data_IF_323250700865
#
_entry.id   IF_323250700865
#
_cell.length_a   1.000
_cell.length_b   1.000
_cell.length_c   1.000
_cell.angle_alpha   90.00
_cell.angle_beta   90.00
_cell.angle_gamma   90.00
#
_symmetry.space_group_name_H-M   'P 1'
#
loop_
_entity.id
_entity.type
_entity.pdbx_description
1 polymer ?
#
# COMPACT_ATOMS: atom_id res chain seq x y z
N UNK A 1 -5.70 3.65 -5.70
CA UNK A 1 -4.27 3.32 -5.91
C UNK A 1 -3.22 3.95 -5.93
N UNK A 2 -2.18 4.26 -5.96
CA UNK A 2 -1.01 5.07 -6.30
C UNK A 2 -0.98 4.99 -7.62
N UNK A 3 -0.58 6.19 -8.73
CA UNK A 3 -0.22 5.94 -9.61
C UNK A 3 1.46 7.05 -10.04
N UNK A 4 2.51 6.58 -10.79
CA UNK A 4 3.60 6.93 -10.97
C UNK A 4 3.16 8.59 -10.95
N UNK A 5 4.21 9.52 -10.89
CA UNK A 5 4.72 11.01 -11.07
C UNK A 5 4.95 11.02 -12.59
N UNK A 6 4.11 12.23 -13.06
CA UNK A 6 4.26 12.69 -14.25
C UNK A 6 5.43 12.39 -15.15
N UNK A 7 6.91 12.52 -14.04
CA UNK A 7 7.93 12.94 -14.70
C UNK A 7 8.67 11.51 -13.88
N UNK A 8 8.27 10.25 -13.86
CA UNK A 8 8.69 8.94 -14.17
C UNK A 8 8.96 8.21 -15.22
N UNK A 9 10.08 7.66 -15.48
CA UNK A 9 10.37 7.45 -17.01
C UNK A 9 10.90 5.74 -16.48
N UNK A 10 10.85 4.57 -17.58
CA UNK A 10 12.21 3.82 -17.59
C UNK A 10 14.00 4.10 -17.30
N UNK A 11 14.22 5.01 -17.63
CA UNK A 11 15.62 5.78 -18.00
C UNK A 11 15.70 6.15 -16.17
N UNK A 12 15.00 6.35 -15.51
CA UNK A 12 15.03 7.14 -14.40
C UNK A 12 16.12 5.89 -13.02
N UNK A 13 16.36 4.77 -13.53
CA UNK A 13 16.87 3.92 -12.80
C UNK A 13 18.38 3.34 -13.59
N UNK A 14 19.37 3.11 -12.60
CA UNK A 14 20.16 2.90 -13.09
C UNK A 14 20.58 1.40 -13.05
N UNK A 15 20.78 0.90 -14.54
CA UNK A 15 20.56 -0.58 -15.02
C UNK A 15 22.17 -1.44 -14.96
N UNK A 16 22.36 -2.75 -15.24
CA UNK A 16 23.47 -3.27 -15.52
C UNK A 16 22.82 -3.48 -16.71
N UNK A 17 24.42 -4.48 -17.12
CA UNK A 17 23.73 -4.56 -19.02
C UNK A 17 23.14 -5.32 -19.50
N UNK A 18 22.89 -5.84 -18.60
CA UNK A 18 21.55 -6.85 -18.70
C UNK A 18 19.72 -6.37 -18.18
N UNK A 19 19.69 -4.98 -18.06
CA UNK A 19 18.90 -4.30 -18.01
C UNK A 19 18.59 -4.35 -16.14
N UNK A 20 18.83 -4.68 -14.95
CA UNK A 20 18.28 -5.34 -14.00
C UNK A 20 18.78 -3.93 -13.54
N UNK A 21 17.71 -3.08 -12.91
CA UNK A 21 18.09 -2.43 -11.23
C UNK A 21 18.96 -2.68 -10.20
N UNK A 22 20.31 -2.37 -10.30
CA UNK A 22 21.43 -2.09 -9.83
C UNK A 22 21.32 -1.15 -8.41
N UNK A 23 20.82 -0.70 -8.37
CA UNK A 23 20.71 0.48 -6.76
C UNK A 23 19.27 -0.30 -6.21
N UNK A 24 19.69 -0.08 -4.61
CA UNK A 24 18.50 0.35 -3.80
C UNK A 24 17.10 1.25 -4.38
N UNK A 25 17.62 2.09 -5.22
CA UNK A 25 16.43 3.23 -5.79
C UNK A 25 15.13 2.51 -6.05
N UNK A 26 14.46 1.31 -6.20
CA UNK A 26 13.35 0.70 -6.62
C UNK A 26 12.92 0.23 -5.69
N UNK A 27 13.73 0.13 -4.14
CA UNK A 27 12.49 0.36 -3.01
C UNK A 27 12.45 0.97 -2.09
N UNK A 28 13.74 1.53 -1.95
CA UNK A 28 14.19 3.01 -1.00
C UNK A 28 14.13 4.58 -1.52
N UNK A 29 13.64 5.19 -1.22
CA UNK A 29 14.28 6.65 -1.46
C UNK A 29 13.21 7.38 -2.79
N UNK A 30 13.24 8.36 -3.13
CA UNK A 30 12.41 9.37 -3.66
C UNK A 30 11.80 8.68 -5.31
N UNK A 31 12.70 8.00 -5.84
CA UNK A 31 12.25 7.54 -6.95
C UNK A 31 11.53 6.01 -7.05
N UNK A 32 11.19 5.26 -5.76
CA UNK A 32 10.00 4.35 -5.95
C UNK A 32 8.51 5.08 -5.21
N UNK A 33 8.40 6.43 -4.91
CA UNK A 33 7.39 6.86 -4.44
C UNK A 33 6.42 6.91 -5.67
N UNK A 34 5.37 6.47 -5.72
CA UNK A 34 4.03 6.56 -6.32
C UNK A 34 3.37 7.94 -5.47
N UNK A 35 2.43 8.64 -6.67
CA UNK A 35 1.59 9.27 -5.84
C UNK A 35 0.50 8.96 -4.75
N UNK A 36 0.51 9.60 -3.76
CA UNK A 36 -0.25 9.10 -2.90
C UNK A 36 -1.68 8.88 -2.82
N UNK A 37 -2.19 7.95 -2.81
CA UNK A 37 -4.16 8.71 -2.67
C UNK A 37 -4.56 7.94 -2.05
N UNK A 38 -4.28 6.98 -0.37
CA UNK A 38 -5.02 6.84 0.39
C UNK A 38 -5.73 7.42 1.34
N UNK A 39 -5.47 9.48 1.33
CA UNK A 39 -5.60 9.94 2.21
C UNK A 39 -7.06 10.24 1.48
N UNK A 40 -7.05 10.02 0.20
CA UNK A 40 -8.14 10.81 -0.81
C UNK A 40 -9.48 9.41 -1.15
N UNK A 41 -8.92 8.58 -1.05
CA UNK A 41 -9.78 7.01 -0.90
C UNK A 41 -10.74 7.24 0.28
N UNK A 42 -9.55 6.98 1.13
CA UNK A 42 -10.69 7.03 2.88
C UNK A 42 -11.68 8.59 3.27
N UNK A 43 -11.42 9.18 2.56
CA UNK A 43 -12.34 10.65 2.78
C UNK A 43 -13.43 10.67 2.17
N UNK A 44 -13.31 9.95 0.30
CA UNK A 44 -14.14 9.18 -0.28
C UNK A 44 -15.35 8.72 0.54
N UNK A 45 -14.52 7.38 0.93
CA UNK A 45 -15.82 6.32 1.61
C UNK A 45 -16.12 6.95 2.51
N UNK A 46 -15.22 7.36 3.50
CA UNK A 46 -16.19 8.49 4.68
C UNK A 46 -17.46 9.49 4.29
N UNK A 47 -17.39 9.83 3.74
CA UNK A 47 -18.15 11.26 3.01
C UNK A 47 -19.28 10.41 2.20
N UNK A 48 -19.34 9.14 1.21
CA UNK A 48 -20.28 8.30 0.51
C UNK A 48 -21.09 7.71 1.77
N UNK A 49 -20.05 7.05 2.74
CA UNK A 49 -21.00 5.95 3.34
C UNK A 49 -20.43 5.47 4.76
N UNK A 50 -19.94 6.37 5.11
CA UNK A 50 -19.85 6.56 6.46
C UNK A 50 -21.05 7.32 7.28
N UNK A 51 -21.05 6.81 9.03
CA UNK A 51 -22.21 7.83 9.31
C UNK A 51 -21.17 8.79 10.45
N UNK A 52 -20.23 8.24 10.68
CA UNK A 52 -19.33 9.84 11.75
C UNK A 52 -18.77 10.96 11.06
N UNK A 53 -18.83 11.71 11.27
CA UNK A 53 -17.83 12.83 11.18
C UNK A 53 -16.31 12.67 10.71
N UNK A 54 -15.75 13.25 9.92
CA UNK A 54 -14.63 13.27 9.75
C UNK A 54 -13.55 13.61 11.01
N UNK A 55 -13.70 14.38 12.26
CA UNK A 55 -13.48 14.75 13.49
C UNK A 55 -13.37 13.27 14.42
N UNK A 56 -14.68 13.14 14.23
CA UNK A 56 -14.92 11.33 14.84
C UNK A 56 -13.99 10.76 14.26
N UNK A 57 -13.86 9.95 13.18
CA UNK A 57 -12.85 8.84 12.84
C UNK A 57 -11.62 9.27 13.29
N UNK A 58 -11.14 10.26 12.97
CA UNK A 58 -9.42 10.35 12.55
C UNK A 58 -8.81 11.32 14.35
N UNK A 59 -9.77 11.26 14.80
CA UNK A 59 -9.58 11.65 16.44
C UNK A 59 -8.81 11.00 17.24
N UNK A 60 -8.93 9.75 17.28
CA UNK A 60 -7.92 8.78 18.51
C UNK A 60 -6.65 8.42 17.68
N UNK A 61 -6.84 8.42 16.28
CA UNK A 61 -5.22 8.49 15.40
C UNK A 61 -4.61 10.04 15.69
N UNK A 62 -5.17 11.07 15.91
CA UNK A 62 -4.82 12.50 16.32
C UNK A 62 -3.90 12.14 17.94
N UNK A 63 -4.92 11.35 18.72
CA UNK A 63 -4.45 11.25 19.79
C UNK A 63 -3.33 9.97 20.11
N UNK A 64 -3.44 9.27 19.47
CA UNK A 64 -2.32 8.35 19.28
C UNK A 64 -1.10 8.79 19.24
N UNK A 65 -1.16 9.90 18.05
CA UNK A 65 0.33 10.20 17.44
C UNK A 65 0.87 11.71 18.56
N UNK A 66 -0.22 11.97 18.92
CA UNK A 66 0.45 12.95 19.51
C UNK A 66 0.94 12.56 21.36
N UNK A 67 -0.08 11.54 22.12
CA UNK A 67 0.09 11.30 22.98
C UNK A 67 1.35 9.90 23.38
N UNK A 68 1.19 9.38 21.85
CA UNK A 68 2.01 7.91 22.14
C UNK A 68 1.17 6.61 22.41
N UNK A 69 1.72 5.71 21.51
CA UNK A 69 1.48 4.11 21.80
C UNK A 69 2.62 3.37 22.13
N UNK A 70 2.94 2.59 22.69
CA UNK A 70 3.70 1.52 23.23
C UNK A 70 4.25 0.84 21.90
N UNK A 71 5.44 0.75 22.15
CA UNK A 71 6.15 -0.23 20.67
C UNK A 71 6.28 -1.39 21.14
N UNK A 72 5.71 -1.97 20.12
CA UNK A 72 5.05 -3.45 20.11
C UNK A 72 6.61 -4.54 19.83
N UNK A 73 6.88 -5.66 20.21
CA UNK A 73 7.60 -6.75 19.91
C UNK A 73 7.95 -6.20 17.97
N UNK A 74 6.89 -6.70 17.60
CA UNK A 74 7.33 -6.97 16.20
C UNK A 74 7.68 -5.92 15.67
N UNK A 75 6.84 -4.37 15.98
CA UNK A 75 8.11 -2.73 15.63
C UNK A 75 9.22 -2.50 16.14
N UNK A 76 9.47 -3.13 16.92
CA UNK A 76 11.21 -3.01 17.71
C UNK A 76 12.07 -4.14 16.40
N UNK A 77 11.32 -5.73 16.55
CA UNK A 77 12.14 -6.49 15.57
C UNK A 77 12.35 -5.60 13.70
N UNK A 78 11.29 -4.91 13.77
CA UNK A 78 11.35 -4.24 12.58
C UNK A 78 12.07 -2.69 12.40
N UNK A 79 12.28 -1.93 13.41
CA UNK A 79 13.10 -1.06 13.78
C UNK A 79 14.64 -1.55 13.67
N UNK A 80 14.80 -3.10 14.26
CA UNK A 80 16.39 -3.52 14.56
C UNK A 80 16.91 -4.35 13.10
N UNK A 81 15.97 -4.97 12.11
CA UNK A 81 15.96 -5.64 11.09
C UNK A 81 16.22 -3.98 10.13
N UNK A 82 15.63 -2.95 9.89
CA UNK A 82 15.66 -1.68 9.43
C UNK A 82 16.53 -0.81 9.66
N UNK A 83 17.46 -0.81 10.55
CA UNK A 83 18.11 0.26 11.35
C UNK A 83 19.03 0.75 10.06
N UNK A 84 19.56 -0.45 9.40
CA UNK A 84 20.61 1.00 8.07
C UNK A 84 19.83 1.75 7.08
N UNK A 85 18.49 1.33 6.99
CA UNK A 85 17.54 1.99 6.06
C UNK A 85 16.94 2.97 6.74
N UNK A 86 16.85 3.11 7.80
CA UNK A 86 15.92 4.01 8.78
C UNK A 86 17.07 5.01 8.68
N UNK A 87 18.62 4.54 9.06
CA UNK A 87 19.70 5.49 9.58
C UNK A 87 19.78 6.63 7.68
N UNK A 88 19.67 6.17 6.27
CA UNK A 88 19.76 6.65 5.35
C UNK A 88 18.85 8.12 5.15
N UNK A 89 17.77 7.56 6.19
CA UNK A 89 17.10 8.82 6.33
C UNK A 89 16.60 9.80 7.41
N UNK A 90 17.51 10.98 7.60
CA UNK A 90 17.32 11.51 8.86
C UNK A 90 15.64 11.71 9.75
N UNK A 91 15.07 12.42 8.54
CA UNK A 91 13.55 12.45 8.97
C UNK A 91 12.54 11.25 9.69
N UNK A 92 13.06 10.08 9.19
CA UNK A 92 12.91 8.76 9.09
C UNK A 92 13.28 8.16 10.83
N UNK A 93 15.00 8.40 11.07
CA UNK A 93 15.44 8.38 12.02
C UNK A 93 14.57 8.92 13.47
N UNK A 94 14.65 10.19 13.14
CA UNK A 94 14.36 10.89 14.14
C UNK A 94 12.84 10.39 14.71
N UNK A 95 11.83 10.02 13.89
CA UNK A 95 10.52 9.35 14.35
C UNK A 95 10.69 8.07 14.84
N UNK A 96 11.52 6.99 14.75
CA UNK A 96 11.97 5.42 14.28
C UNK A 96 12.99 5.14 15.67
N UNK A 97 13.36 6.11 15.83
CA UNK A 97 15.28 6.33 16.73
C UNK A 97 14.67 7.07 17.98
N UNK A 98 15.30 6.58 18.97
CA UNK A 98 15.57 7.11 20.50
C UNK A 98 16.87 7.30 20.47
N UNK A 99 17.80 8.37 20.34
CA UNK A 99 19.21 8.75 20.59
C UNK A 99 19.85 7.47 19.73
N UNK A 100 19.22 7.78 18.64
CA UNK A 100 20.19 6.95 17.47
C UNK A 100 19.88 5.24 17.37
N UNK A 101 18.91 4.39 18.60
CA UNK A 101 18.78 3.42 18.45
C UNK A 101 17.26 2.87 18.43
N UNK A 102 16.82 1.51 17.80
CA UNK A 102 15.43 1.22 17.73
C UNK A 102 14.96 1.65 19.24
N UNK A 103 13.70 2.11 19.71
CA UNK A 103 12.83 1.63 20.86
C UNK A 103 12.78 0.27 21.18
N UNK A 104 12.85 0.32 22.50
CA UNK A 104 12.20 -0.68 23.59
C UNK A 104 10.91 -1.30 22.66
N UNK A 105 10.87 -2.63 23.56
CA UNK A 105 9.07 -2.79 23.39
C UNK A 105 8.29 -2.41 24.79
N UNK A 106 7.69 -1.69 24.46
CA UNK A 106 6.82 -0.92 25.96
C UNK A 106 7.34 0.69 25.73
N UNK A 107 8.58 0.85 25.01
CA UNK A 107 9.01 2.47 24.86
C UNK A 107 8.01 2.92 24.32
N UNK A 108 7.27 4.63 24.70
CA UNK A 108 6.54 5.25 24.34
C UNK A 108 6.81 6.04 23.08
N UNK A 109 6.38 6.02 21.69
CA UNK A 109 6.53 6.27 20.27
C UNK A 109 5.49 7.56 19.99
N UNK A 110 6.09 8.64 19.67
CA UNK A 110 5.11 9.79 19.51
C UNK A 110 5.54 10.03 18.06
N UNK A 111 4.19 10.78 17.48
CA UNK A 111 4.50 10.89 16.17
C UNK A 111 3.67 12.83 16.05
N UNK A 112 4.05 13.47 16.86
CA UNK A 112 3.37 14.62 16.71
C UNK A 112 2.94 16.00 15.41
N UNK A 113 4.20 15.64 14.24
CA UNK A 113 3.80 15.96 12.70
C UNK A 113 2.95 15.22 12.56
N UNK A 114 2.49 14.09 12.29
CA UNK A 114 1.84 13.60 12.19
C UNK A 114 0.40 13.89 12.60
N UNK A 115 0.20 14.27 13.86
CA UNK A 115 -0.93 14.88 14.34
C UNK A 115 -1.47 15.88 13.55
N UNK A 116 -0.50 16.32 13.57
CA UNK A 116 -0.68 17.94 12.96
C UNK A 116 -1.14 18.18 11.34
N UNK A 117 -0.41 17.00 10.74
CA UNK A 117 -0.93 16.82 9.40
C UNK A 117 -2.89 16.39 9.13
N UNK A 118 -2.82 15.21 10.25
CA UNK A 118 -4.39 14.71 10.52
C UNK A 118 -5.22 15.62 10.79
N UNK A 119 -4.67 16.63 11.86
CA UNK A 119 -5.92 17.92 12.62
C UNK A 119 -5.96 18.89 11.42
N UNK A 120 -5.30 18.73 10.23
CA UNK A 120 -5.37 20.13 8.85
C UNK A 120 -6.30 19.11 8.18
N UNK A 121 -6.28 17.69 7.93
CA UNK A 121 -6.99 16.74 7.15
C UNK A 121 -8.61 17.21 7.69
N UNK A 122 -8.44 16.52 9.13
CA UNK A 122 -9.94 17.26 9.94
C UNK A 122 -10.48 17.93 9.62
N UNK A 123 -9.65 19.38 9.44
CA UNK A 123 -10.26 20.74 9.63
C UNK A 123 -10.57 21.28 7.82
N UNK A 124 -9.61 20.95 6.90
CA UNK A 124 -9.95 21.21 5.03
C UNK A 124 -9.69 20.05 4.28
N UNK A 125 -9.87 18.81 5.01
CA UNK A 125 -10.16 17.81 4.27
C UNK A 125 -9.00 17.61 3.13
N UNK A 126 -9.11 16.72 1.98
CA UNK A 126 -8.20 16.26 0.76
C UNK A 126 -7.21 17.44 0.48
N UNK A 127 -7.88 18.72 0.54
CA UNK A 127 -7.30 20.03 0.31
C UNK A 127 -5.74 19.87 1.08
N UNK A 128 -5.88 19.58 2.33
CA UNK A 128 -5.24 19.80 3.56
C UNK A 128 -3.80 19.03 3.05
N UNK A 129 -4.23 17.95 2.53
CA UNK A 129 -2.71 17.09 2.26
C UNK A 129 -2.39 17.00 0.55
N UNK A 130 -3.46 17.62 -0.43
CA UNK A 130 -3.30 17.48 -2.25
C UNK A 130 -2.68 18.77 -2.21
N UNK A 131 -2.85 20.00 -1.31
CA UNK A 131 -2.42 21.22 -1.83
C UNK A 131 -1.26 21.82 -0.76
N UNK A 132 -0.92 23.29 -0.86
CA UNK A 132 -0.46 23.68 0.43
C UNK A 132 0.99 23.50 0.80
N UNK A 133 1.08 23.25 2.41
CA UNK A 133 2.21 22.77 2.72
C UNK A 133 2.55 21.74 3.05
N UNK A 134 1.49 20.85 3.04
CA UNK A 134 1.57 19.20 3.19
C UNK A 134 2.26 19.21 1.81
N UNK A 135 1.78 19.19 1.04
CA UNK A 135 2.00 19.00 -0.88
C UNK A 135 3.33 19.33 -0.70
N UNK A 136 3.48 20.69 -0.51
CA UNK A 136 5.42 21.25 -0.69
C UNK A 136 5.74 20.52 0.08
N UNK A 137 5.77 19.72 1.52
CA UNK A 137 6.62 19.11 1.92
C UNK A 137 6.70 18.16 1.55
N UNK A 138 5.96 17.16 0.78
CA UNK A 138 5.75 15.92 0.41
C UNK A 138 6.70 15.79 -0.68
N UNK A 139 6.43 17.14 -2.04
CA UNK A 139 7.16 17.02 -2.65
C UNK A 139 8.77 17.76 -2.55
N UNK A 140 8.42 18.79 -1.72
CA UNK A 140 10.42 18.75 -0.91
C UNK A 140 10.98 17.50 -0.68
N UNK A 141 10.54 16.83 -0.10
CA UNK A 141 11.28 15.43 0.69
C UNK A 141 10.94 14.51 -0.70
N UNK A 142 10.43 14.39 -1.55
CA UNK A 142 10.68 13.35 -2.21
C UNK A 142 11.91 13.98 -3.46
N UNK A 143 11.83 15.03 -3.34
CA UNK A 143 13.01 15.32 -4.71
C UNK A 143 14.22 15.04 -4.23
N UNK A 144 14.28 16.06 -2.77
CA UNK A 144 15.51 15.92 -2.20
C UNK A 144 16.30 14.07 -1.92
N UNK A 145 15.21 13.13 -2.04
CA UNK A 145 15.58 11.47 -2.14
C UNK A 145 15.52 11.37 -3.55
N UNK A 146 15.81 12.13 -4.36
CA UNK A 146 15.69 11.69 -5.90
C UNK A 146 14.65 11.98 -7.23
N UNK A 147 13.46 11.55 -6.22
CA UNK A 147 12.09 11.43 -6.96
C UNK A 147 11.35 12.86 -7.75
N UNK A 148 10.64 12.13 -8.70
CA UNK A 148 10.16 13.11 -9.75
C UNK A 148 9.04 13.64 -9.32
N UNK A 149 8.11 13.37 -7.89
CA UNK A 149 6.97 14.18 -8.05
C UNK A 149 6.88 15.48 -7.77
N UNK A 150 5.95 15.81 -8.58
CA UNK A 150 5.50 17.42 -8.47
C UNK A 150 3.73 17.58 -7.65
N UNK A 151 3.96 19.33 -7.64
CA UNK A 151 2.96 19.33 -7.09
C UNK A 151 1.20 19.38 -7.77
N UNK A 152 1.41 19.18 -8.97
CA UNK A 152 0.50 18.77 -9.90
C UNK A 152 0.19 17.58 -9.83
N UNK A 153 0.89 16.39 -9.97
CA UNK A 153 0.67 14.97 -9.56
C UNK A 153 0.10 14.98 -8.15
N UNK A 154 0.04 15.73 -7.15
CA UNK A 154 -0.66 16.06 -5.92
C UNK A 154 -1.91 16.37 -6.31
N UNK A 155 -1.97 17.47 -6.50
CA UNK A 155 -3.33 18.20 -7.15
C UNK A 155 -4.15 17.81 -7.96
N UNK A 156 -3.40 16.95 -8.94
CA UNK A 156 -4.38 15.98 -10.42
C UNK A 156 -4.58 14.75 -9.71
N UNK A 157 -4.20 14.14 -8.44
CA UNK A 157 -4.57 12.81 -8.24
C UNK A 157 -5.76 12.50 -8.28
N UNK A 158 -6.52 11.30 -8.81
CA UNK A 158 -7.65 11.26 -8.63
C UNK A 158 -8.12 9.43 -8.33
N UNK A 159 -9.03 9.46 -7.33
CA UNK A 159 -9.42 7.98 -6.87
C UNK A 159 -9.90 7.28 -8.16
N UNK A 160 -9.59 5.80 -7.82
CA UNK A 160 -10.42 5.08 -9.47
C UNK A 160 -11.69 4.32 -8.36
N UNK A 161 -12.47 4.22 -8.60
CA UNK A 161 -13.58 3.58 -8.06
C UNK A 161 -14.15 2.72 -9.43
N UNK A 162 -13.82 1.32 -8.86
CA UNK A 162 -14.38 -0.02 -10.07
C UNK A 162 -15.28 -0.60 -9.56
N UNK A 163 -15.91 -1.77 -10.02
CA UNK A 163 -17.22 -2.47 -9.88
C UNK A 163 -16.30 -3.92 -8.82
N UNK A 164 -16.13 -4.46 -8.30
CA UNK A 164 -15.81 -5.52 -7.47
C UNK A 164 -16.09 -6.98 -9.12
N UNK A 165 -15.03 -7.36 -8.91
CA UNK A 165 -14.99 -9.06 -9.49
C UNK A 165 -16.06 -9.73 -9.17
N UNK A 166 -16.85 -10.42 -9.54
CA UNK A 166 -17.81 -11.37 -8.61
C UNK A 166 -17.49 -12.72 -9.28
N UNK A 167 -17.92 -13.31 -8.89
CA UNK A 167 -17.85 -15.04 -8.76
C UNK A 167 -18.82 -15.57 -7.71
N UNK A 168 -18.95 -17.25 -7.93
CA UNK A 168 -19.39 -18.29 -6.99
C UNK A 168 -18.80 -19.53 -6.59
N UNK A 169 -18.63 -19.61 -5.39
CA UNK A 169 -17.67 -21.11 -4.76
C UNK A 169 -19.29 -21.85 -3.86
N UNK A 170 -19.52 -23.00 -4.13
CA UNK A 170 -20.25 -24.33 -3.05
C UNK A 170 -21.25 -23.42 -2.97
N UNK A 171 -22.27 -22.19 -3.90
CA UNK A 171 -23.55 -21.49 -3.67
C UNK A 171 -23.11 -20.36 -2.92
N UNK A 172 -22.17 -20.11 -2.48
CA UNK A 172 -21.91 -18.50 -2.07
C UNK A 172 -21.51 -17.66 -2.82
N UNK A 173 -21.35 -16.31 -3.09
CA UNK A 173 -21.26 -15.10 -3.84
C UNK A 173 -19.78 -14.63 -3.36
N UNK A 174 -18.76 -14.38 -4.37
CA UNK A 174 -17.51 -13.92 -3.95
C UNK A 174 -17.78 -12.91 -4.43
N UNK A 175 -17.76 -11.60 -3.87
CA UNK A 175 -17.07 -10.43 -4.23
C UNK A 175 -15.72 -10.00 -3.52
N UNK A 176 -14.99 -9.41 -5.19
CA UNK A 176 -13.16 -9.19 -4.43
C UNK A 176 -12.83 -8.18 -5.71
N UNK A 177 -11.56 -7.71 -5.02
CA UNK A 177 -10.58 -6.99 -5.72
C UNK A 177 -11.28 -7.13 -7.28
N UNK A 178 -11.31 -5.50 -8.22
CA UNK A 178 -11.01 -5.69 -9.40
C UNK A 178 -9.72 -5.30 -10.12
N UNK A 179 -9.02 -5.74 -11.23
CA UNK A 179 -7.92 -5.26 -12.03
C UNK A 179 -7.75 -3.90 -11.31
N UNK A 180 -6.21 -3.44 -11.05
CA UNK A 180 -5.58 -4.43 -11.92
C UNK A 180 -4.72 -5.02 -10.34
N UNK A 181 -5.72 -5.51 -9.11
CA UNK A 181 -5.66 -6.29 -8.20
C UNK A 181 -5.21 -7.79 -8.81
N UNK A 182 -4.39 -8.46 -9.10
CA UNK A 182 -4.47 -9.54 -9.48
C UNK A 182 -5.11 -10.48 -8.33
N UNK A 183 -5.02 -10.35 -7.32
CA UNK A 183 -5.85 -11.43 -6.06
C UNK A 183 -7.13 -11.28 -5.92
N UNK A 184 -8.06 -10.38 -6.93
CA UNK A 184 -9.54 -10.91 -6.95
C UNK A 184 -9.73 -11.90 -7.95
N UNK A 185 -9.66 -11.84 -9.21
CA UNK A 185 -9.81 -13.22 -9.90
C UNK A 185 -9.31 -14.01 -9.91
N UNK A 186 -7.94 -14.50 -9.28
CA UNK A 186 -6.85 -15.68 -9.14
C UNK A 186 -7.81 -16.09 -7.72
N UNK A 187 -8.22 -15.43 -7.06
CA UNK A 187 -9.23 -16.25 -6.46
C UNK A 187 -10.19 -16.94 -6.38
N UNK A 188 -10.82 -16.53 -7.24
CA UNK A 188 -12.43 -16.99 -7.56
C UNK A 188 -11.73 -18.25 -8.66
N UNK A 189 -10.89 -17.64 -9.91
CA UNK A 189 -10.13 -18.67 -10.23
C UNK A 189 -10.06 -20.21 -9.67
N UNK A 190 -8.70 -20.15 -8.47
CA UNK A 190 -8.63 -21.37 -7.59
C UNK A 190 -9.81 -22.24 -6.90
N UNK A 191 -10.33 -21.42 -6.48
CA UNK A 191 -12.12 -21.39 -5.67
C UNK A 191 -12.56 -22.10 -6.97
N UNK A 192 -12.69 -21.62 -7.74
CA UNK A 192 -13.66 -22.80 -9.05
C UNK A 192 -12.79 -24.14 -9.50
N UNK A 193 -12.01 -23.87 -9.31
CA UNK A 193 -10.96 -25.29 -9.81
C UNK A 193 -10.98 -26.05 -8.42
N UNK A 194 -11.30 -25.67 -7.11
CA UNK A 194 -10.98 -26.77 -6.77
C UNK A 194 -12.26 -27.03 -6.32
N UNK A 195 -13.60 -26.69 -6.32
CA UNK A 195 -14.78 -26.49 -6.41
C UNK A 195 -15.30 -28.61 -7.36
N UNK A 196 -14.13 -28.46 -8.31
CA UNK A 196 -14.27 -29.76 -8.91
C UNK A 196 -13.83 -31.26 -8.04
N UNK A 197 -13.33 -30.56 -6.60
CA UNK A 197 -12.55 -31.38 -6.07
C UNK A 197 -13.75 -31.91 -4.74
N UNK A 198 -13.93 -33.39 -4.11
CA UNK A 198 -14.44 -33.36 -2.44
C UNK A 198 -13.26 -32.59 -1.76
N UNK A 199 -12.92 -31.67 -1.36
CA UNK A 199 -12.13 -30.81 -0.28
C UNK A 199 -12.80 -31.16 1.20
N UNK A 200 -13.71 -31.52 1.24
CA UNK A 200 -14.23 -31.78 2.49
C UNK A 200 -13.63 -33.18 3.01
N UNK A 201 -13.42 -34.33 2.11
CA UNK A 201 -12.95 -35.12 2.66
C UNK A 201 -11.31 -35.43 2.26
N UNK A 202 -10.95 -34.49 2.12
CA UNK A 202 -9.72 -34.50 1.99
C UNK A 202 -8.95 -33.91 3.36
N UNK A 203 -7.84 -34.46 4.12
CA UNK A 203 -7.04 -34.06 5.28
C UNK A 203 -6.55 -32.70 5.03
N UNK A 204 -6.95 -31.54 5.58
CA UNK A 204 -6.29 -30.25 5.59
C UNK A 204 -4.27 -30.72 5.95
N UNK A 205 -3.46 -30.20 5.06
CA UNK A 205 -2.47 -30.66 5.42
C UNK A 205 -1.61 -31.81 4.81
N UNK A 206 -2.90 -32.63 4.34
CA UNK A 206 -1.96 -33.74 3.49
C UNK A 206 -1.47 -33.29 2.32
N UNK A 207 -0.68 -34.31 1.48
CA UNK A 207 -0.16 -34.41 0.42
C UNK A 207 -0.87 -34.09 -0.45
N UNK A 208 -2.31 -34.47 -1.01
CA UNK A 208 -2.75 -34.36 -1.48
C UNK A 208 -3.91 -33.47 -1.27
N UNK A 209 -4.11 -32.63 -0.04
CA UNK A 209 -4.79 -31.53 -0.46
C UNK A 209 -3.28 -30.19 -1.01
N UNK A 210 -2.23 -30.24 -0.34
CA UNK A 210 -0.72 -29.02 -1.09
C UNK A 210 -1.20 -29.55 -2.58
N UNK A 211 -1.12 -30.42 -3.05
CA UNK A 211 -1.30 -30.70 -4.50
C UNK A 211 -1.96 -30.18 -5.21
N UNK A 212 -3.60 -30.44 -4.87
CA UNK A 212 -4.45 -30.22 -5.38
C UNK A 212 -4.58 -28.20 -5.06
N UNK A 213 -4.18 -27.55 -4.13
CA UNK A 213 -3.68 -26.30 -3.80
C UNK A 213 -2.91 -25.49 -4.84
N UNK A 214 -1.65 -26.61 -4.57
CA UNK A 214 -0.32 -25.69 -5.66
C UNK A 214 -0.86 -26.05 -7.09
N UNK A 215 -1.57 -26.47 -7.78
CA UNK A 215 -1.66 -27.18 -8.90
C UNK A 215 -2.98 -26.07 -9.50
N UNK A 216 -3.60 -25.56 -8.87
CA UNK A 216 -5.04 -24.83 -8.71
C UNK A 216 -4.35 -23.31 -8.90
N UNK A 217 -3.22 -23.06 -7.83
CA UNK A 217 -2.93 -21.61 -7.56
C UNK A 217 -1.58 -21.97 -9.46
N UNK A 218 -0.49 -22.82 -9.79
CA UNK A 218 -0.05 -22.39 -10.53
C UNK A 218 -0.82 -22.32 -12.05
N UNK A 219 -2.02 -23.34 -12.02
CA UNK A 219 -2.77 -22.41 -12.54
C UNK A 219 -3.19 -20.96 -13.20
N UNK A 220 -3.34 -20.71 -11.69
CA UNK A 220 -3.86 -19.00 -11.79
C UNK A 220 -2.89 -18.02 -11.95
N UNK A 221 -1.60 -18.37 -11.24
CA UNK A 221 -0.65 -17.56 -11.44
C UNK A 221 0.44 -17.53 -13.16
N UNK A 222 -0.04 -18.90 -13.88
CA UNK A 222 0.40 -18.94 -15.12
C UNK A 222 -0.88 -17.56 -15.89
N UNK A 223 -2.01 -17.63 -15.91
CA UNK A 223 -2.76 -16.98 -16.36
C UNK A 223 -2.94 -15.35 -15.67
N UNK A 224 -2.11 -15.46 -14.82
CA UNK A 224 -1.46 -13.68 -13.70
C UNK A 224 -0.10 -13.36 -14.60
N UNK A 225 0.37 -14.22 -15.10
CA UNK A 225 1.96 -13.83 -15.44
C UNK A 225 1.32 -13.41 -17.32
N UNK A 226 0.52 -14.27 -17.59
CA UNK A 226 0.14 -13.74 -19.43
C UNK A 226 -0.84 -12.57 -19.66
N UNK A 227 -1.71 -12.66 -18.57
CA UNK A 227 -3.19 -11.45 -19.12
C UNK A 227 -3.15 -10.28 -18.10
N UNK A 228 -2.23 -10.47 -16.76
CA UNK A 228 -2.62 -9.29 -15.43
C UNK A 228 -1.53 -8.16 -16.06
N UNK A 229 -2.20 -6.82 -15.81
CA UNK A 229 -0.92 -5.83 -15.90
C UNK A 229 -2.14 -4.20 -15.65
N UNK A 230 -1.98 -3.08 -15.73
CA UNK A 230 -2.31 -2.27 -15.61
C UNK A 230 -3.11 -1.69 -16.47
N UNK A 231 -4.75 -1.47 -16.32
CA UNK A 231 -5.92 -1.68 -16.54
C UNK A 231 -6.21 -0.27 -17.53
N UNK A 232 -5.36 0.73 -17.04
CA UNK A 232 -4.92 1.85 -18.17
C UNK A 232 -4.40 2.00 -19.36
N UNK A 233 -3.26 0.98 -19.33
CA UNK A 233 -2.39 0.52 -20.60
C UNK A 233 -3.73 -0.69 -21.74
N UNK A 234 -3.92 -1.83 -20.89
CA UNK A 234 -4.41 -3.00 -21.04
C UNK A 234 -5.87 -3.69 -20.37
N UNK A 235 -6.18 -4.19 -21.66
CA UNK A 235 -8.13 -4.94 -21.25
C UNK A 235 -7.77 -5.91 -20.61
N UNK A 236 -7.95 -6.45 -19.51
CA UNK A 236 -7.47 -8.13 -19.10
C UNK A 236 -8.84 -8.70 -19.32
N UNK A 237 -8.54 -10.16 -19.84
CA UNK A 237 -9.82 -10.52 -19.97
C UNK A 237 -10.74 -11.42 -18.51
N UNK A 238 -12.00 -11.20 -18.09
CA UNK A 238 -12.29 -11.43 -16.78
C UNK A 238 -13.74 -12.08 -16.90
#
# INVERSE_FOLDING_TARGET
RETAPKGANPDMWDVDKKGEVISDDKEFGGKSIGVPGSVKGFLYVLEKYGNLDRKAVIQPAIDLANNGYRVSAIMNMDMKNQMNNILKYPATAKIYLKNGKPYNVGDLLKNPDLAKTMEKIVKDGEKAFYEGEVAEAIVKATVAAKGKMTLEDLKNYKIKISDPVKGTYRGYEIYTAAPPSSGGAHIIQILNILENYDMKNIPAGSARYYHLLSESMKMAFADRAKFMGDTDFIKIPL
#
